data_IF_305955413769
#
_entry.id   IF_305955413769
#
_cell.length_a   1.000
_cell.length_b   1.000
_cell.length_c   1.000
_cell.angle_alpha   90.00
_cell.angle_beta   90.00
_cell.angle_gamma   90.00
#
_symmetry.space_group_name_H-M   'P 1'
#
loop_
_entity.id
_entity.type
_entity.pdbx_description
1 polymer ?
#
# COMPACT_ATOMS: atom_id res chain seq x y z
N UNK A 1 -17.24 -32.52 37.45
CA UNK A 1 -17.02 -32.07 35.81
C UNK A 1 -15.44 -31.17 35.33
N UNK A 2 -15.01 -31.13 34.66
CA UNK A 2 -14.29 -29.91 34.86
C UNK A 2 -14.88 -29.44 32.86
N UNK A 3 -15.21 -27.90 33.23
CA UNK A 3 -15.75 -27.14 31.92
C UNK A 3 -14.69 -26.12 31.50
N UNK A 4 -14.13 -26.48 30.38
CA UNK A 4 -13.10 -26.07 29.70
C UNK A 4 -14.04 -24.44 29.62
N UNK A 5 -13.36 -23.32 29.82
CA UNK A 5 -13.55 -22.02 29.08
C UNK A 5 -12.67 -22.19 28.09
N UNK A 6 -13.37 -21.78 26.63
CA UNK A 6 -12.74 -21.86 25.25
C UNK A 6 -12.47 -20.35 25.36
N UNK A 7 -11.53 -19.72 25.06
CA UNK A 7 -10.95 -18.40 24.89
C UNK A 7 -11.45 -18.31 23.64
N UNK A 8 -12.66 -17.44 23.40
CA UNK A 8 -12.75 -16.70 22.08
C UNK A 8 -12.13 -16.11 21.48
N UNK A 9 -11.58 -16.73 20.34
CA UNK A 9 -10.30 -15.58 19.65
C UNK A 9 -11.29 -14.28 19.38
N UNK A 10 -11.03 -12.76 19.78
CA UNK A 10 -11.69 -12.07 19.89
C UNK A 10 -11.56 -11.73 17.66
N UNK A 11 -12.58 -11.94 17.45
CA UNK A 11 -12.70 -11.32 15.73
C UNK A 11 -12.10 -9.83 15.60
N UNK A 12 -11.04 -9.57 15.78
CA UNK A 12 -10.96 -8.22 14.61
C UNK A 12 -11.66 -7.67 13.72
N UNK A 13 -12.60 -7.18 14.00
CA UNK A 13 -13.33 -6.59 12.65
C UNK A 13 -12.82 -5.68 11.78
N UNK A 14 -12.49 -6.51 10.87
CA UNK A 14 -11.50 -5.55 9.33
C UNK A 14 -12.55 -4.00 9.37
N UNK A 15 -11.76 -3.03 9.02
CA UNK A 15 -11.62 -1.68 8.73
C UNK A 15 -12.41 -1.60 7.45
N UNK A 16 -13.53 -1.75 6.75
CA UNK A 16 -14.49 -2.29 5.29
C UNK A 16 -14.49 -0.72 5.02
N UNK A 17 -13.80 0.64 4.39
CA UNK A 17 -14.56 1.73 3.90
C UNK A 17 -13.22 1.78 2.56
N UNK A 18 -13.32 3.01 1.71
CA UNK A 18 -13.06 3.75 0.93
C UNK A 18 -12.25 4.69 1.38
N UNK A 19 -10.95 4.60 1.83
CA UNK A 19 -10.38 6.38 2.81
C UNK A 19 -10.12 7.06 1.78
N UNK A 20 -10.61 6.79 0.42
CA UNK A 20 -9.82 7.86 -0.78
C UNK A 20 -10.15 9.79 -1.06
N UNK A 21 -11.09 9.39 -0.01
CA UNK A 21 -11.67 10.95 0.05
C UNK A 21 -11.97 11.84 1.43
N UNK A 22 -11.04 11.04 2.50
CA UNK A 22 -10.92 11.27 3.82
C UNK A 22 -10.55 12.33 4.11
N UNK A 23 -10.91 13.31 4.76
CA UNK A 23 -10.31 15.10 4.81
C UNK A 23 -10.57 15.30 6.46
N UNK A 24 -12.04 14.70 6.85
CA UNK A 24 -12.65 15.22 8.04
C UNK A 24 -12.94 13.91 8.97
N UNK A 25 -11.68 14.14 10.01
CA UNK A 25 -12.35 12.67 10.50
C UNK A 25 -12.75 12.99 12.13
N UNK A 26 -13.76 12.65 12.47
CA UNK A 26 -14.30 12.91 14.22
C UNK A 26 -14.65 11.67 14.68
N UNK A 27 -13.53 11.37 16.04
CA UNK A 27 -13.90 10.82 17.23
C UNK A 27 -14.95 11.35 17.96
N UNK A 28 -16.08 10.33 17.97
CA UNK A 28 -17.77 10.76 18.65
C UNK A 28 -17.55 10.01 20.15
N UNK A 29 -18.14 10.23 21.13
CA UNK A 29 -18.69 9.70 21.94
C UNK A 29 -20.15 10.51 22.52
N UNK A 30 -20.67 9.79 23.33
CA UNK A 30 -21.53 10.17 23.46
C UNK A 30 -21.97 11.85 24.20
N UNK A 31 -20.93 12.78 24.84
CA UNK A 31 -20.64 13.86 25.44
C UNK A 31 -19.75 14.78 25.10
N UNK A 32 -18.75 14.28 24.33
CA UNK A 32 -17.75 14.67 23.42
C UNK A 32 -16.43 14.77 24.34
N UNK A 33 -16.42 14.66 25.25
CA UNK A 33 -15.54 14.94 26.47
C UNK A 33 -15.09 13.41 27.02
N UNK A 34 -13.78 13.42 27.16
CA UNK A 34 -13.25 12.21 27.65
C UNK A 34 -12.01 11.05 26.60
N UNK A 35 -13.34 9.92 25.98
CA UNK A 35 -12.24 9.01 25.47
C UNK A 35 -12.26 9.24 23.70
N UNK A 36 -13.38 9.84 23.35
CA UNK A 36 -13.32 10.57 21.98
C UNK A 36 -12.24 11.82 21.77
N UNK A 37 -11.88 12.79 23.03
CA UNK A 37 -10.70 13.27 23.25
C UNK A 37 -9.25 12.50 23.23
N UNK A 38 -9.36 12.00 23.66
CA UNK A 38 -7.67 11.00 24.09
C UNK A 38 -7.59 10.03 22.71
N UNK A 39 -8.80 9.78 22.13
CA UNK A 39 -8.87 8.41 20.68
C UNK A 39 -8.46 9.92 19.70
N UNK A 40 -9.18 11.31 19.42
CA UNK A 40 -8.96 12.18 18.61
C UNK A 40 -7.33 12.77 18.91
N UNK A 41 -6.56 12.95 19.89
CA UNK A 41 -5.28 13.30 20.54
C UNK A 41 -4.12 11.98 20.09
N UNK A 42 -4.75 10.67 19.99
CA UNK A 42 -3.62 9.54 19.61
C UNK A 42 -3.34 9.67 17.93
N UNK A 43 -5.15 10.17 17.59
CA UNK A 43 -5.06 9.82 15.85
C UNK A 43 -4.22 10.72 15.23
N UNK A 44 -4.72 11.95 16.05
CA UNK A 44 -4.24 13.70 15.57
C UNK A 44 -2.74 13.62 15.19
N UNK A 45 -2.14 13.09 16.83
CA UNK A 45 -0.60 12.86 16.82
C UNK A 45 0.00 11.98 15.53
N UNK A 46 -0.60 10.91 15.18
CA UNK A 46 -0.45 10.22 14.19
C UNK A 46 -0.20 10.48 12.97
N UNK A 47 -1.23 11.44 12.79
CA UNK A 47 -1.44 12.01 11.63
C UNK A 47 -1.00 12.90 11.14
N UNK A 48 -0.19 13.87 11.91
CA UNK A 48 0.36 14.96 11.74
C UNK A 48 1.91 14.10 12.00
N UNK A 49 2.59 13.39 12.59
CA UNK A 49 3.67 12.36 12.59
C UNK A 49 3.53 12.08 10.63
N UNK A 50 2.55 11.56 10.39
CA UNK A 50 2.92 10.98 9.41
C UNK A 50 2.56 11.59 7.88
N UNK A 51 2.99 13.28 8.72
CA UNK A 51 2.89 14.40 7.17
C UNK A 51 1.42 14.24 6.65
N UNK A 52 0.31 14.18 7.25
CA UNK A 52 -1.04 13.44 6.03
C UNK A 52 -1.99 15.34 6.84
N UNK A 53 -0.61 16.31 6.42
CA UNK A 53 -1.77 17.78 6.05
C UNK A 53 -2.67 18.29 5.87
N UNK A 54 -3.25 17.38 5.09
CA UNK A 54 -4.94 17.63 4.45
C UNK A 54 -5.72 16.66 5.30
N UNK A 55 -5.78 16.05 5.85
CA UNK A 55 -6.74 15.16 7.06
C UNK A 55 -6.73 16.03 8.21
N UNK A 56 -7.66 16.24 8.79
CA UNK A 56 -8.52 17.15 10.08
C UNK A 56 -9.08 15.87 10.81
N UNK A 57 -8.46 15.71 12.40
CA UNK A 57 -9.11 14.74 13.05
C UNK A 57 -9.37 16.08 14.37
N UNK A 58 -10.56 15.54 14.65
CA UNK A 58 -11.30 16.35 15.86
C UNK A 58 -12.18 15.04 16.36
N UNK A 59 -12.43 15.48 17.82
CA UNK A 59 -13.68 14.72 18.65
C UNK A 59 -15.26 15.89 18.53
N UNK A 60 -16.18 14.98 19.01
CA UNK A 60 -17.64 15.85 19.18
C UNK A 60 -18.45 14.84 19.99
N UNK A 61 -19.23 15.41 20.33
CA UNK A 61 -20.42 14.81 21.11
C UNK A 61 -21.54 14.06 19.42
N UNK A 62 -22.16 12.74 19.96
CA UNK A 62 -22.70 12.03 18.58
C UNK A 62 -23.97 12.87 18.35
N UNK A 63 -24.47 13.90 19.10
CA UNK A 63 -25.57 14.57 18.71
C UNK A 63 -25.33 15.58 17.96
N UNK A 64 -23.67 15.79 17.92
CA UNK A 64 -23.37 17.25 17.82
C UNK A 64 -22.12 17.11 16.40
N UNK A 65 -22.25 16.06 15.63
CA UNK A 65 -21.84 15.19 14.23
C UNK A 65 -22.08 16.29 12.93
N UNK A 66 -21.40 16.90 12.65
CA UNK A 66 -21.61 17.47 11.07
C UNK A 66 -22.23 16.85 10.18
N UNK A 67 -22.91 17.20 9.07
CA UNK A 67 -23.26 16.36 7.75
C UNK A 67 -21.81 16.36 6.98
N UNK A 68 -20.89 17.03 7.28
CA UNK A 68 -19.58 16.87 6.24
C UNK A 68 -18.60 16.35 6.80
N UNK A 69 -19.11 15.37 7.73
CA UNK A 69 -18.02 14.38 8.22
C UNK A 69 -17.86 12.96 7.03
N UNK A 70 -16.59 12.77 6.61
CA UNK A 70 -15.71 11.58 6.11
C UNK A 70 -15.92 10.63 6.78
N UNK A 71 -15.44 10.99 8.01
CA UNK A 71 -15.24 9.52 8.52
C UNK A 71 -15.50 10.10 10.17
N UNK A 72 -16.61 8.87 11.15
CA UNK A 72 -16.72 9.03 12.51
C UNK A 72 -16.40 7.36 12.63
N UNK A 73 -15.55 7.85 13.87
CA UNK A 73 -14.74 6.95 14.63
C UNK A 73 -15.26 6.54 16.40
N UNK A 74 -16.32 5.55 16.72
CA UNK A 74 -16.78 5.48 18.31
C UNK A 74 -16.56 4.33 18.42
N UNK A 75 -17.00 4.27 20.12
CA UNK A 75 -17.09 2.85 20.60
C UNK A 75 -18.34 1.71 19.62
N UNK A 76 -18.06 0.61 19.43
CA UNK A 76 -18.82 -0.72 19.45
C UNK A 76 -20.35 -0.29 19.58
N UNK A 77 -20.42 -0.05 21.22
CA UNK A 77 -21.67 0.18 21.77
C UNK A 77 -22.45 1.48 20.97
N UNK A 78 -21.66 2.15 20.27
CA UNK A 78 -22.54 3.91 20.44
C UNK A 78 -22.02 3.68 18.46
N UNK A 79 -21.60 2.80 17.95
CA UNK A 79 -21.60 3.44 15.90
C UNK A 79 -22.92 2.84 15.69
N UNK A 80 -24.10 2.27 16.27
CA UNK A 80 -25.10 2.18 15.32
C UNK A 80 -26.12 3.38 15.69
N UNK A 81 -25.81 4.67 16.74
CA UNK A 81 -26.20 5.74 17.29
C UNK A 81 -25.67 6.77 16.10
N UNK A 82 -24.20 6.56 15.95
CA UNK A 82 -23.38 7.10 14.68
C UNK A 82 -23.98 7.35 13.62
N UNK A 83 -24.22 6.16 13.10
CA UNK A 83 -24.72 5.51 11.63
C UNK A 83 -26.58 6.25 11.58
N UNK A 84 -26.98 6.04 12.55
CA UNK A 84 -28.50 7.27 12.31
C UNK A 84 -28.24 8.58 12.44
N UNK A 85 -27.30 9.31 12.85
CA UNK A 85 -27.08 11.10 12.67
C UNK A 85 -26.55 11.39 11.54
N UNK A 86 -25.30 10.86 10.96
CA UNK A 86 -24.50 10.62 10.08
C UNK A 86 -24.50 9.31 8.82
N UNK A 87 -25.57 9.10 8.05
CA UNK A 87 -25.53 7.53 7.61
C UNK A 87 -24.51 7.68 6.11
N UNK A 88 -23.96 8.73 5.98
CA UNK A 88 -23.22 9.17 4.73
C UNK A 88 -22.09 8.84 4.95
N UNK A 89 -21.56 9.26 6.44
CA UNK A 89 -20.33 8.77 6.51
C UNK A 89 -19.87 7.77 6.82
N UNK A 90 -18.52 7.36 6.66
CA UNK A 90 -17.73 6.26 7.06
C UNK A 90 -17.92 6.14 8.42
N UNK A 91 -17.96 4.61 8.83
CA UNK A 91 -18.39 4.31 10.12
C UNK A 91 -17.20 3.17 10.75
N UNK A 92 -15.99 3.56 11.71
CA UNK A 92 -15.43 2.82 12.41
C UNK A 92 -15.55 2.35 14.10
N UNK A 93 -15.72 1.33 14.20
CA UNK A 93 -15.84 1.05 15.54
C UNK A 93 -14.58 0.33 16.17
N UNK A 94 -14.45 1.17 17.25
CA UNK A 94 -13.42 0.52 18.32
C UNK A 94 -13.84 -0.03 19.46
N UNK A 95 -13.52 -0.98 20.55
CA UNK A 95 -13.38 -1.73 21.41
C UNK A 95 -12.47 -1.23 22.40
N UNK A 96 -11.49 -0.58 22.34
CA UNK A 96 -10.99 0.33 23.28
C UNK A 96 -10.16 1.40 22.51
N UNK A 97 -10.56 2.63 23.13
CA UNK A 97 -9.70 4.13 22.61
C UNK A 97 -8.39 4.15 22.52
N UNK A 98 -7.87 3.26 23.94
CA UNK A 98 -6.37 3.34 23.99
C UNK A 98 -5.26 2.16 23.16
N UNK A 99 -5.95 1.62 22.34
CA UNK A 99 -5.50 0.76 21.18
C UNK A 99 -4.35 1.21 20.28
N UNK A 100 -3.66 1.56 20.68
CA UNK A 100 -2.42 1.75 19.68
C UNK A 100 -2.27 1.15 18.14
N UNK A 101 -2.22 0.01 18.41
CA UNK A 101 -2.24 -1.24 16.91
C UNK A 101 -3.12 -0.36 15.79
N UNK A 102 -4.91 -0.34 16.37
CA UNK A 102 -5.77 0.51 15.77
C UNK A 102 -5.28 1.36 15.01
N UNK A 103 -4.94 2.19 15.74
CA UNK A 103 -4.58 3.65 14.95
C UNK A 103 -3.34 3.88 14.21
N UNK A 104 -2.45 3.03 14.57
CA UNK A 104 -1.58 2.80 13.94
C UNK A 104 -1.92 2.26 12.43
N UNK A 105 -2.66 0.77 12.22
CA UNK A 105 -3.17 0.38 11.28
C UNK A 105 -4.24 1.80 9.97
N UNK A 106 -4.72 1.88 10.73
CA UNK A 106 -6.29 3.63 10.13
C UNK A 106 -4.54 4.25 9.75
N UNK A 107 -4.00 4.89 10.26
CA UNK A 107 -2.99 5.90 9.82
C UNK A 107 -2.14 5.04 8.53
N UNK A 108 -1.62 4.22 8.58
CA UNK A 108 -1.08 3.45 7.68
C UNK A 108 -1.95 3.63 6.52
N UNK A 109 -2.86 2.96 6.88
CA UNK A 109 -3.93 3.10 5.18
C UNK A 109 -4.60 4.32 4.86
N UNK A 110 -4.92 5.40 5.65
CA UNK A 110 -4.71 7.26 5.06
C UNK A 110 -3.76 7.51 4.71
N UNK A 111 -2.29 7.31 5.24
CA UNK A 111 -1.36 7.21 4.63
C UNK A 111 -1.12 6.79 2.84
N UNK A 112 -1.52 5.21 2.87
CA UNK A 112 -1.51 4.85 1.60
C UNK A 112 -2.23 5.42 0.58
N UNK A 113 -3.49 5.41 1.12
CA UNK A 113 -4.60 6.32 0.22
C UNK A 113 -4.16 7.58 0.01
N UNK A 114 -3.56 8.41 0.86
CA UNK A 114 -3.36 9.59 0.62
C UNK A 114 -2.53 10.03 0.06
N UNK A 115 -0.98 9.09 -0.58
CA UNK A 115 -0.51 9.30 -1.18
C UNK A 115 -0.60 8.85 -2.82
N UNK A 116 -1.45 7.50 -2.44
CA UNK A 116 -2.20 7.80 -4.04
C UNK A 116 -3.21 8.86 -4.38
N UNK A 117 -4.21 9.91 -3.73
CA UNK A 117 -4.28 10.92 -3.93
C UNK A 117 -3.68 12.14 -4.23
N UNK A 118 -2.65 12.48 -3.27
CA UNK A 118 -1.37 13.42 -3.69
C UNK A 118 -1.09 13.20 -4.78
N UNK A 119 -0.32 11.81 -4.97
CA UNK A 119 0.25 11.70 -6.38
C UNK A 119 -0.76 11.85 -7.44
N UNK A 120 -1.85 12.02 -7.49
CA UNK A 120 -2.96 12.21 -8.63
C UNK A 120 -3.15 13.60 -8.97
N UNK A 121 -3.10 14.09 -8.08
CA UNK A 121 -3.31 15.57 -7.88
C UNK A 121 -2.37 16.51 -8.84
N UNK A 122 -0.88 16.05 -7.97
CA UNK A 122 0.32 16.73 -8.21
C UNK A 122 0.56 16.36 -9.65
N UNK A 123 0.36 15.22 -9.80
CA UNK A 123 0.59 14.49 -11.74
C UNK A 123 -0.56 15.82 -12.82
N UNK A 124 -1.47 15.67 -11.59
CA UNK A 124 -2.85 16.91 -12.62
C UNK A 124 -2.45 18.44 -13.03
N UNK A 125 -1.80 18.77 -12.10
CA UNK A 125 -0.84 20.75 -11.76
C UNK A 125 0.01 20.15 -12.60
N UNK A 126 1.11 19.28 -12.76
CA UNK A 126 2.03 19.79 -13.64
C UNK A 126 1.95 19.63 -14.63
N UNK A 127 1.08 18.79 -14.98
CA UNK A 127 0.16 18.08 -16.52
C UNK A 127 -0.57 20.03 -16.93
N UNK A 128 -0.73 20.78 -16.23
CA UNK A 128 -1.45 22.07 -16.51
C UNK A 128 -0.19 23.38 -17.32
N UNK A 129 1.40 22.91 -15.94
CA UNK A 129 2.19 24.47 -15.97
C UNK A 129 3.26 23.92 -17.32
N UNK A 130 2.98 22.40 -17.87
CA UNK A 130 4.14 22.32 -18.50
C UNK A 130 3.76 21.97 -19.66
N UNK A 131 3.03 22.69 -20.47
CA UNK A 131 3.00 23.12 -21.92
C UNK A 131 4.53 23.62 -22.23
N UNK A 132 5.57 23.01 -21.67
CA UNK A 132 6.73 23.04 -22.43
C UNK A 132 7.68 21.83 -22.04
N UNK A 133 8.08 21.02 -23.62
CA UNK A 133 8.72 19.78 -23.00
C UNK A 133 7.94 18.41 -23.08
N UNK A 134 7.35 18.01 -23.66
CA UNK A 134 6.90 16.68 -23.97
C UNK A 134 8.22 15.64 -23.42
N UNK A 135 9.28 15.95 -22.92
CA UNK A 135 10.61 14.86 -23.58
C UNK A 135 11.10 14.60 -22.34
N UNK A 136 10.59 14.65 -21.20
CA UNK A 136 11.10 14.49 -19.84
C UNK A 136 10.84 13.49 -19.33
N UNK A 137 9.55 13.17 -19.29
CA UNK A 137 9.13 12.11 -18.33
C UNK A 137 9.17 10.12 -18.66
N UNK A 138 9.78 10.06 -20.11
CA UNK A 138 10.04 8.93 -20.33
C UNK A 138 11.24 8.41 -20.29
N UNK A 139 11.88 8.53 -18.97
CA UNK A 139 12.95 7.76 -18.61
C UNK A 139 13.39 7.98 -17.15
N UNK A 140 12.03 7.37 -16.55
CA UNK A 140 12.29 7.38 -14.82
C UNK A 140 13.27 5.64 -14.43
N UNK A 141 12.40 4.79 -15.82
CA UNK A 141 13.67 3.17 -15.57
C UNK A 141 13.00 3.52 -16.99
N UNK A 142 14.50 2.46 -17.73
CA UNK A 142 14.47 1.76 -19.07
C UNK A 142 14.35 0.32 -19.11
N UNK A 143 12.78 -0.27 -19.44
CA UNK A 143 12.88 -1.65 -19.67
C UNK A 143 12.67 -1.85 -20.89
N UNK A 144 13.77 -3.22 -21.02
CA UNK A 144 14.42 -3.96 -22.51
C UNK A 144 13.86 -5.01 -22.06
N UNK A 145 13.93 -5.74 -23.33
CA UNK A 145 13.59 -7.28 -22.99
C UNK A 145 14.31 -8.20 -22.14
N UNK A 146 15.51 -7.69 -22.10
CA UNK A 146 16.81 -8.28 -21.31
C UNK A 146 16.32 -7.57 -19.42
N UNK A 147 15.12 -7.30 -18.75
CA UNK A 147 14.68 -7.26 -17.97
C UNK A 147 13.51 -8.09 -17.28
N UNK A 148 13.22 -8.76 -18.89
CA UNK A 148 11.77 -9.29 -18.28
C UNK A 148 11.93 -11.08 -18.81
N UNK A 149 10.94 -11.34 -17.60
CA UNK A 149 11.47 -13.24 -17.44
C UNK A 149 10.22 -13.75 -17.41
N UNK A 150 9.64 -14.51 -18.74
CA UNK A 150 8.59 -15.53 -18.73
C UNK A 150 8.35 -16.68 -17.94
N UNK A 151 7.57 -17.48 -17.87
CA UNK A 151 7.38 -18.91 -17.51
C UNK A 151 8.32 -19.38 -16.39
N UNK A 152 7.98 -18.40 -15.09
CA UNK A 152 9.08 -18.93 -14.39
C UNK A 152 8.74 -19.52 -13.01
N UNK A 153 9.50 -20.51 -12.69
CA UNK A 153 8.47 -21.13 -11.02
C UNK A 153 9.58 -20.77 -10.23
N UNK A 154 9.12 -20.88 -9.07
CA UNK A 154 9.98 -20.68 -8.05
C UNK A 154 9.03 -21.72 -6.80
N UNK A 155 9.98 -21.75 -6.00
CA UNK A 155 9.17 -23.15 -4.76
C UNK A 155 8.33 -21.99 -3.22
N UNK A 156 9.03 -20.94 -3.24
CA UNK A 156 8.46 -20.01 -2.26
C UNK A 156 9.14 -18.78 -2.73
N UNK A 157 8.94 -17.71 -2.06
CA UNK A 157 8.50 -16.31 -2.04
C UNK A 157 10.45 -16.09 -2.21
N UNK A 158 11.16 -16.34 -1.39
CA UNK A 158 12.50 -15.91 -1.15
C UNK A 158 13.38 -16.79 -2.19
N UNK A 159 13.11 -17.66 -3.06
CA UNK A 159 13.84 -18.04 -4.33
C UNK A 159 13.44 -17.18 -5.35
N UNK A 160 12.08 -16.55 -5.62
CA UNK A 160 11.73 -15.60 -6.05
C UNK A 160 12.61 -14.28 -6.30
N UNK A 161 12.71 -13.99 -4.77
CA UNK A 161 13.61 -12.51 -4.65
C UNK A 161 14.57 -12.22 -4.74
N UNK A 162 15.41 -13.57 -4.37
CA UNK A 162 17.08 -13.95 -4.86
C UNK A 162 17.05 -14.02 -6.39
N UNK A 163 16.27 -14.16 -6.96
CA UNK A 163 16.44 -14.48 -8.81
C UNK A 163 15.98 -13.13 -8.90
N UNK A 164 14.91 -12.13 -8.78
CA UNK A 164 15.04 -10.86 -9.34
C UNK A 164 16.06 -10.14 -8.79
N UNK A 165 16.59 -10.01 -7.85
CA UNK A 165 17.77 -9.57 -7.14
C UNK A 165 19.04 -10.12 -7.53
N UNK A 166 19.49 -11.06 -8.06
CA UNK A 166 20.27 -11.80 -9.17
C UNK A 166 20.19 -11.10 -10.45
N UNK A 167 18.85 -11.25 -10.79
CA UNK A 167 19.07 -10.13 -12.31
C UNK A 167 19.17 -8.82 -12.17
N UNK A 168 18.90 -8.21 -11.15
CA UNK A 168 19.38 -7.20 -10.86
C UNK A 168 21.04 -6.60 -11.44
N UNK A 169 21.51 -7.46 -10.49
CA UNK A 169 22.98 -7.56 -10.38
C UNK A 169 23.28 -7.88 -11.82
N UNK A 170 23.08 -8.91 -12.03
CA UNK A 170 23.91 -9.01 -13.82
C UNK A 170 22.94 -7.64 -14.80
N UNK A 171 22.16 -7.67 -14.81
CA UNK A 171 21.85 -6.12 -15.21
C UNK A 171 22.03 -4.75 -14.75
N UNK A 172 23.41 -4.73 -13.78
CA UNK A 172 24.29 -3.57 -13.20
C UNK A 172 23.29 -2.60 -13.14
N UNK A 173 22.36 -2.55 -12.10
CA UNK A 173 21.55 -2.04 -11.53
C UNK A 173 21.95 -1.91 -10.07
N UNK A 174 22.35 -2.98 -9.51
CA UNK A 174 23.09 -3.29 -8.05
C UNK A 174 24.03 -4.05 -7.59
N UNK A 175 24.41 -3.64 -6.52
CA UNK A 175 25.87 -4.33 -5.95
C UNK A 175 25.09 -5.85 -5.61
N UNK A 176 26.02 -7.06 -5.34
CA UNK A 176 25.59 -8.11 -4.83
C UNK A 176 24.93 -8.22 -3.86
N UNK A 177 25.53 -7.24 -2.44
CA UNK A 177 24.74 -7.30 -1.29
C UNK A 177 23.42 -7.01 -1.31
N UNK A 178 22.87 -6.26 -2.66
CA UNK A 178 21.34 -6.05 -2.12
C UNK A 178 20.50 -7.55 -2.72
N UNK A 179 21.05 -8.29 -2.79
CA UNK A 179 20.15 -9.50 -2.73
C UNK A 179 19.74 -9.72 -1.27
N UNK A 180 20.70 -9.74 -0.92
CA UNK A 180 20.41 -10.05 0.83
C UNK A 180 19.70 -8.69 1.60
N UNK A 181 19.73 -7.35 1.11
CA UNK A 181 18.97 -6.84 1.64
C UNK A 181 17.14 -6.49 0.55
N UNK A 182 17.21 -7.22 -0.06
CA UNK A 182 15.87 -7.48 -0.43
C UNK A 182 15.19 -8.36 0.32
N UNK A 183 15.66 -9.39 0.87
CA UNK A 183 15.53 -10.84 1.53
C UNK A 183 15.15 -10.16 2.92
N UNK A 184 16.28 -9.47 3.55
CA UNK A 184 15.82 -8.88 4.74
C UNK A 184 14.82 -7.65 4.77
N UNK A 185 14.60 -6.74 3.89
CA UNK A 185 13.11 -6.20 3.59
C UNK A 185 11.75 -6.57 3.77
N UNK A 186 11.57 -8.13 3.01
CA UNK A 186 10.56 -8.41 2.77
C UNK A 186 10.14 -9.73 4.44
N UNK A 187 11.49 -9.54 5.23
CA UNK A 187 10.91 -9.77 6.62
C UNK A 187 10.23 -8.79 7.57
N UNK A 188 10.85 -7.81 7.63
CA UNK A 188 10.17 -6.95 7.63
C UNK A 188 8.48 -6.40 7.65
N UNK A 189 7.80 -6.30 6.31
CA UNK A 189 6.91 -6.62 6.36
C UNK A 189 6.60 -7.00 4.62
N UNK A 190 5.56 -7.83 4.38
CA UNK A 190 5.47 -8.00 2.63
C UNK A 190 5.52 -7.50 2.12
N UNK A 191 5.83 -7.74 0.66
CA UNK A 191 5.95 -6.54 -0.43
C UNK A 191 5.30 -7.27 -1.25
N UNK A 192 3.75 -7.65 -0.95
CA UNK A 192 2.68 -7.94 -2.12
C UNK A 192 1.51 -6.99 -1.79
N UNK A 193 1.05 -6.41 -2.95
CA UNK A 193 0.59 -5.23 -3.06
C UNK A 193 -1.14 -6.17 -3.12
N UNK A 194 -1.46 -7.65 -3.45
CA UNK A 194 -2.96 -7.67 -3.92
C UNK A 194 -2.70 -8.00 -5.36
N UNK A 195 -4.13 -8.29 -5.92
CA UNK A 195 -4.09 -8.51 -7.57
C UNK A 195 -3.10 -9.53 -8.03
N UNK A 196 -2.24 -10.68 -7.16
CA UNK A 196 -1.24 -11.13 -7.93
C UNK A 196 -0.11 -10.03 -7.92
N UNK A 197 0.11 -9.46 -7.46
CA UNK A 197 1.62 -8.81 -7.94
C UNK A 197 2.35 -8.60 -6.27
N UNK A 198 3.48 -8.60 -7.08
CA UNK A 198 4.77 -8.07 -5.27
C UNK A 198 5.67 -7.52 -5.82
N UNK A 199 6.21 -6.65 -5.28
CA UNK A 199 7.28 -5.64 -5.75
C UNK A 199 8.71 -5.42 -4.66
N UNK A 200 9.44 -7.02 -4.51
CA UNK A 200 10.40 -7.10 -3.92
C UNK A 200 11.50 -6.37 -4.06
N UNK A 201 11.88 -5.40 -2.64
CA UNK A 201 13.00 -4.07 -2.96
C UNK A 201 13.78 -4.19 -2.27
N UNK A 202 15.31 -3.59 -2.06
CA UNK A 202 15.97 -3.50 -1.09
C UNK A 202 15.80 -2.64 0.63
N UNK A 203 16.46 -2.85 1.72
CA UNK A 203 16.12 -2.14 2.85
C UNK A 203 17.16 -0.50 2.82
N UNK A 204 16.73 0.49 3.11
CA UNK A 204 16.73 1.87 3.26
C UNK A 204 18.30 2.04 3.24
N UNK A 205 19.11 1.00 4.06
CA UNK A 205 20.27 0.90 4.52
C UNK A 205 21.33 0.64 3.56
N UNK A 206 20.74 0.07 2.31
CA UNK A 206 21.37 -0.82 0.86
C UNK A 206 21.20 -0.26 -0.08
N UNK A 207 20.72 1.43 -0.03
CA UNK A 207 20.76 2.46 -0.99
C UNK A 207 21.77 2.88 -1.93
N UNK A 208 22.81 2.23 -0.89
CA UNK A 208 24.30 2.98 -1.36
C UNK A 208 24.77 1.79 -2.13
N UNK A 209 24.05 0.59 -2.08
CA UNK A 209 24.51 -0.12 -3.43
C UNK A 209 23.63 -0.47 -4.96
N UNK A 210 22.84 0.62 -5.10
CA UNK A 210 22.37 1.03 -5.87
C UNK A 210 23.04 1.80 -7.11
N UNK A 211 23.53 0.93 -8.38
CA UNK A 211 24.26 1.51 -9.17
C UNK A 211 23.74 2.78 -9.85
N UNK A 212 22.50 2.10 -10.59
CA UNK A 212 21.08 2.81 -10.85
C UNK A 212 19.89 2.65 -10.78
N UNK A 213 18.85 3.00 -10.84
CA UNK A 213 17.40 3.11 -10.67
C UNK A 213 17.05 1.92 -12.06
N UNK A 214 16.25 0.56 -11.85
CA UNK A 214 15.68 0.19 -13.00
C UNK A 214 14.39 -1.33 -11.80
N UNK A 215 14.50 -2.26 -12.70
CA UNK A 215 13.39 -2.84 -12.59
C UNK A 215 13.59 -4.72 -13.16
N UNK A 216 13.44 -5.34 -12.40
CA UNK A 216 13.23 -6.96 -13.45
C UNK A 216 11.89 -7.24 -13.27
N UNK A 217 11.46 -7.84 -14.62
CA UNK A 217 9.60 -8.05 -14.51
C UNK A 217 9.84 -9.71 -14.93
N UNK A 218 9.38 -10.57 -13.43
CA UNK A 218 9.45 -12.05 -13.26
C UNK A 218 8.04 -12.42 -13.49
N UNK A 219 7.44 -13.13 -14.36
CA UNK A 219 6.32 -13.78 -14.13
C UNK A 219 6.08 -14.99 -13.87
N UNK A 220 5.07 -15.82 -12.96
CA UNK A 220 5.34 -16.96 -12.53
C UNK A 220 3.67 -17.19 -12.35
N UNK A 221 3.83 -18.20 -14.11
CA UNK A 221 2.45 -18.13 -14.09
C UNK A 221 1.05 -18.91 -12.85
N UNK A 222 1.87 -20.14 -12.58
CA UNK A 222 1.32 -20.90 -11.05
C UNK A 222 1.43 -20.06 -9.94
N UNK A 223 1.78 -18.81 -9.77
CA UNK A 223 1.83 -18.16 -8.65
C UNK A 223 2.76 -18.77 -7.78
N UNK A 224 3.13 -18.09 -6.88
CA UNK A 224 4.11 -17.90 -6.11
C UNK A 224 2.65 -17.83 -4.22
N UNK A 225 2.89 -18.29 -3.41
CA UNK A 225 2.24 -17.66 -2.06
C UNK A 225 3.35 -16.27 -1.20
N UNK A 226 2.75 -15.65 -1.10
CA UNK A 226 3.69 -14.27 -1.00
C UNK A 226 3.28 -13.49 0.51
N UNK A 227 2.00 -13.85 0.74
CA UNK A 227 1.68 -12.86 2.11
C UNK A 227 1.22 -13.71 3.06
N UNK A 228 0.45 -13.12 3.85
CA UNK A 228 0.20 -14.22 5.01
C UNK A 228 -0.97 -15.11 5.27
N UNK A 229 -1.90 -14.42 4.51
CA UNK A 229 -3.26 -15.26 3.93
C UNK A 229 -2.99 -16.01 2.70
N UNK A 230 -3.42 -17.83 2.93
CA UNK A 230 -3.48 -18.47 2.04
C UNK A 230 -3.86 -18.50 0.44
N UNK A 231 -4.71 -17.06 0.41
CA UNK A 231 -4.51 -16.75 -1.34
C UNK A 231 -3.78 -15.72 -1.19
N UNK A 232 -2.98 -15.15 -0.84
CA UNK A 232 -1.92 -14.00 -1.06
C UNK A 232 -0.98 -14.89 -2.35
N UNK A 233 -1.12 -15.11 -3.33
CA UNK A 233 -0.52 -15.83 -4.37
C UNK A 233 -0.03 -14.58 -5.34
N UNK A 234 1.24 -14.07 -5.86
CA UNK A 234 2.05 -13.52 -7.04
C UNK A 234 2.12 -14.45 -7.74
N UNK A 235 2.37 -13.60 -9.12
CA UNK A 235 1.62 -13.84 -10.71
C UNK A 235 3.02 -13.81 -11.38
N UNK A 236 3.12 -12.36 -10.54
CA UNK A 236 4.42 -10.79 -11.41
C UNK A 236 5.20 -10.35 -10.13
N UNK A 237 6.12 -11.00 -10.39
CA UNK A 237 6.69 -10.14 -9.04
C UNK A 237 8.16 -9.03 -10.07
N UNK A 238 7.53 -7.92 -9.42
CA UNK A 238 8.71 -6.91 -10.14
C UNK A 238 9.84 -6.63 -9.22
N UNK A 239 10.90 -6.81 -9.11
CA UNK A 239 11.77 -6.61 -8.28
C UNK A 239 12.74 -4.95 -8.90
N UNK A 240 12.77 -4.13 -7.39
CA UNK A 240 12.88 -3.15 -8.07
C UNK A 240 14.31 -2.53 -7.27
N UNK A 241 15.07 -2.13 -7.89
CA UNK A 241 16.45 -1.28 -7.55
C UNK A 241 16.11 0.56 -8.26
N UNK A 242 15.95 0.86 -6.92
CA UNK A 242 15.66 2.69 -6.39
C UNK A 242 16.63 3.30 -5.61
N UNK A 243 16.95 4.58 -6.19
CA UNK A 243 18.12 5.27 -4.93
C UNK A 243 16.84 6.25 -4.29
N UNK A 244 16.70 6.13 -3.27
CA UNK A 244 15.93 6.97 -2.20
C UNK A 244 14.69 6.26 -2.64
N UNK A 245 13.32 7.49 -2.11
CA UNK A 245 11.97 6.98 -2.18
C UNK A 245 12.25 6.83 -4.24
N UNK A 246 12.44 6.92 -4.39
CA UNK A 246 12.14 6.67 -6.27
C UNK A 246 11.35 5.42 -6.35
N UNK A 247 11.05 4.08 -5.59
CA UNK A 247 10.87 2.62 -5.75
C UNK A 247 9.20 2.76 -5.73
N UNK A 248 9.23 4.22 -5.15
CA UNK A 248 7.51 4.40 -5.06
C UNK A 248 6.95 5.18 -6.74
N UNK A 249 7.96 5.88 -7.42
CA UNK A 249 7.57 6.38 -8.56
C UNK A 249 7.22 5.44 -9.76
N UNK A 250 8.14 4.26 -9.27
CA UNK A 250 8.65 3.32 -9.94
C UNK A 250 6.89 2.03 -9.78
N UNK A 251 6.53 1.66 -8.38
CA UNK A 251 5.59 1.18 -7.63
C UNK A 251 4.37 2.36 -8.82
N UNK A 252 3.85 3.15 -8.52
CA UNK A 252 2.76 3.68 -8.75
C UNK A 252 2.62 3.89 -10.49
N UNK A 253 3.69 4.08 -11.44
CA UNK A 253 3.88 3.82 -13.11
C UNK A 253 3.08 2.11 -13.03
N UNK A 254 4.01 1.13 -12.52
CA UNK A 254 3.56 0.06 -12.48
C UNK A 254 1.71 -0.47 -12.02
N UNK A 255 1.73 -0.01 -10.70
CA UNK A 255 0.09 -0.07 -10.66
C UNK A 255 -0.98 1.14 -11.81
N UNK A 256 -0.35 1.94 -12.07
CA UNK A 256 -1.71 2.54 -13.00
C UNK A 256 -1.59 1.86 -14.50
N UNK A 257 -0.41 1.34 -15.09
CA UNK A 257 -0.18 0.55 -15.90
C UNK A 257 -1.03 -0.92 -15.96
N UNK A 258 -0.93 -1.40 -14.07
CA UNK A 258 -1.71 -2.75 -14.16
C UNK A 258 -3.14 -2.54 -13.89
N UNK A 259 -3.91 -1.19 -13.50
CA UNK A 259 -5.05 -0.87 -13.47
C UNK A 259 -6.40 -1.41 -14.48
N UNK A 260 -5.61 -1.59 -15.82
CA UNK A 260 -6.93 -1.80 -16.59
C UNK A 260 -7.03 -3.31 -16.56
N UNK A 261 -8.86 -3.52 -16.75
CA UNK A 261 -9.19 -4.85 -16.12
C UNK A 261 -8.52 -6.01 -17.08
N UNK A 262 -8.42 -7.21 -16.99
CA UNK A 262 -7.63 -8.03 -17.25
C UNK A 262 -6.00 -7.97 -18.12
N UNK A 263 -5.41 -6.92 -17.63
CA UNK A 263 -3.78 -6.56 -17.87
C UNK A 263 -3.23 -7.50 -16.78
N UNK A 264 -3.41 -7.31 -15.56
CA UNK A 264 -2.82 -8.58 -14.56
C UNK A 264 -2.78 -9.88 -15.09
N UNK A 265 -3.95 -10.80 -15.74
CA UNK A 265 -4.04 -11.75 -16.04
C UNK A 265 -3.51 -12.05 -17.60
N UNK A 266 -3.13 -11.24 -17.90
CA UNK A 266 -2.74 -11.29 -19.70
C UNK A 266 -1.37 -11.69 -19.15
N UNK A 267 -0.63 -10.30 -18.22
CA UNK A 267 0.69 -10.19 -18.13
C UNK A 267 0.86 -11.13 -17.50
N UNK A 268 -0.03 -12.27 -16.67
CA UNK A 268 0.69 -13.23 -15.81
C UNK A 268 0.76 -15.09 -17.00
N UNK A 269 -0.24 -14.49 -18.08
CA UNK A 269 0.31 -15.69 -18.83
C UNK A 269 0.20 -15.95 -20.42
N UNK A 270 0.72 -14.46 -20.66
CA UNK A 270 1.58 -14.51 -21.88
C UNK A 270 2.95 -14.87 -21.58
N UNK A 271 3.31 -15.40 -23.28
CA UNK A 271 4.15 -15.79 -23.58
C UNK A 271 5.46 -14.70 -24.75
N UNK A 272 4.79 -13.42 -24.45
CA UNK A 272 5.36 -12.53 -25.24
C UNK A 272 5.87 -11.51 -24.69
N UNK A 273 7.28 -11.17 -24.74
CA UNK A 273 8.10 -10.16 -24.39
C UNK A 273 7.77 -8.97 -24.54
N UNK A 274 7.19 -8.92 -26.19
CA UNK A 274 6.82 -7.45 -26.59
C UNK A 274 5.62 -6.93 -26.41
N UNK A 275 4.70 -7.96 -25.91
CA UNK A 275 3.57 -7.72 -25.84
C UNK A 275 3.55 -6.68 -23.88
N UNK A 276 4.47 -7.45 -22.96
CA UNK A 276 5.05 -6.88 -21.65
C UNK A 276 5.14 -5.85 -22.32
N UNK A 277 6.61 -5.61 -22.83
CA UNK A 277 6.72 -4.40 -23.46
C UNK A 277 5.84 -3.07 -23.54
N UNK A 278 4.76 -3.85 -24.36
CA UNK A 278 3.65 -2.73 -25.05
C UNK A 278 3.00 -1.93 -23.61
N UNK A 279 2.36 -3.17 -22.62
CA UNK A 279 1.73 -2.87 -22.11
C UNK A 279 2.51 -2.21 -20.79
N UNK A 280 4.18 -1.97 -20.53
CA UNK A 280 4.30 -1.57 -19.34
C UNK A 280 4.75 -0.04 -20.24
N UNK A 281 4.92 -0.03 -20.89
CA UNK A 281 5.43 1.56 -21.97
C UNK A 281 4.35 2.18 -22.10
N UNK A 282 2.94 1.67 -21.78
CA UNK A 282 2.11 2.88 -22.63
C UNK A 282 2.06 2.66 -24.38
#
# INVERSE_FOLDING_TARGET
MKAQSKGGKASTAGVAGDLSTVRKIIVACDAGMGSSAMGAGVLRKKVQDAGLTNISVTNSAINSLPDDVDLVITHRDLTERAMRQVPHAQHISLTNFLDSGLYTDLTARLVEVNKSSQYKEKVNTTLSDSLVSEQENEHLFRLSESNIFLGLQASNKEDAIRFAGEQLVKGGYVQQEYVEAMLAREQLTSTYLGESIAVPHGTIEAKDRVLKTGIVFCQYPAGIRWGDDEDDSARLVIGIAARNNEHINVITKLTTALDEDGVIDRLATTTSVEEVLTILRG
#
